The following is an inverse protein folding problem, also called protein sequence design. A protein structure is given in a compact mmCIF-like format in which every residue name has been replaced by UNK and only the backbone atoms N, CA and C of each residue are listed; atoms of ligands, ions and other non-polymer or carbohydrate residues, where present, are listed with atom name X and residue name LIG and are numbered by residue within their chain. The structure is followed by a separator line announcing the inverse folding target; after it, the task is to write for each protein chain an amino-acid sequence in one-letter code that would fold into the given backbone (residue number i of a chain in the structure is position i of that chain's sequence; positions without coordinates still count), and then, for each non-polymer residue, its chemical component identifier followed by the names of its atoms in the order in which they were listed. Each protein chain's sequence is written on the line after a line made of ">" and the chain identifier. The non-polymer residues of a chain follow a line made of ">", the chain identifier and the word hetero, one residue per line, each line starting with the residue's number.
data_IF_142272286085
#
_entry.id   IF_142272286085
#
_cell.length_a   1.000
_cell.length_b   1.000
_cell.length_c   1.000
_cell.angle_alpha   90.00
_cell.angle_beta   90.00
_cell.angle_gamma   90.00
#
_symmetry.space_group_name_H-M   'P 1'
#
loop_
_entity.id
_entity.type
_entity.pdbx_description
1 polymer ?
#
# COMPACT_ATOMS: atom_id res chain seq x y z
N UNK A 1 12.35 2.01 -20.26
CA UNK A 1 12.10 0.69 -19.84
C UNK A 1 10.28 0.25 -19.73
N UNK A 2 9.52 -0.95 -19.91
CA UNK A 2 8.64 -1.18 -19.53
C UNK A 2 8.37 -1.74 -18.48
N UNK A 3 7.31 -1.24 -17.63
CA UNK A 3 6.56 -1.34 -16.49
C UNK A 3 5.13 -1.39 -16.39
N UNK A 4 4.72 -2.83 -16.09
CA UNK A 4 3.25 -3.45 -16.02
C UNK A 4 2.87 -2.01 -14.44
N UNK A 5 2.12 -1.17 -14.42
CA UNK A 5 1.74 -0.15 -13.02
C UNK A 5 0.39 -0.09 -13.25
N UNK A 6 -0.24 -0.53 -12.35
CA UNK A 6 -2.01 -0.80 -12.18
C UNK A 6 -2.96 -1.10 -13.50
N UNK A 7 -2.18 -2.77 -14.52
CA UNK A 7 -2.53 -3.26 -15.15
C UNK A 7 -2.12 -2.90 -16.55
N UNK A 8 -1.01 -1.09 -16.61
CA UNK A 8 -1.44 -0.50 -17.81
C UNK A 8 0.44 -0.50 -17.83
N UNK A 9 0.78 -1.28 -19.15
CA UNK A 9 2.51 -1.42 -19.37
C UNK A 9 2.48 -0.01 -20.34
N UNK A 10 3.71 0.51 -19.04
CA UNK A 10 4.14 2.11 -19.37
C UNK A 10 5.58 1.66 -19.90
N UNK A 11 5.66 2.95 -20.69
CA UNK A 11 7.28 3.00 -21.22
C UNK A 11 7.87 4.00 -20.03
N UNK A 12 9.17 3.64 -19.82
CA UNK A 12 9.35 4.70 -18.53
C UNK A 12 10.81 4.98 -18.99
N UNK A 13 10.88 6.46 -19.11
CA UNK A 13 13.09 6.85 -18.98
C UNK A 13 13.53 6.90 -17.86
N UNK A 14 13.84 5.94 -17.27
CA UNK A 14 14.53 5.85 -15.88
C UNK A 14 16.05 5.65 -15.97
N UNK A 15 16.74 6.20 -15.03
CA UNK A 15 18.12 5.28 -15.00
C UNK A 15 17.25 3.90 -13.96
N UNK A 16 18.39 2.55 -14.05
CA UNK A 16 17.69 1.40 -13.77
C UNK A 16 18.05 1.54 -11.66
N UNK A 17 18.66 2.51 -12.01
CA UNK A 17 19.13 2.66 -10.41
C UNK A 17 17.92 3.41 -9.64
N UNK A 18 17.10 4.13 -10.29
CA UNK A 18 16.06 4.73 -9.45
C UNK A 18 15.12 4.01 -8.62
N UNK A 19 14.80 4.62 -7.67
CA UNK A 19 13.87 4.10 -6.68
C UNK A 19 12.39 3.58 -7.22
N UNK A 20 11.70 2.68 -7.58
CA UNK A 20 10.58 2.77 -8.32
C UNK A 20 9.54 3.69 -7.40
N UNK A 21 9.86 4.22 -6.48
CA UNK A 21 8.81 5.52 -5.82
C UNK A 21 8.73 6.72 -6.45
N UNK A 22 10.20 6.74 -7.15
CA UNK A 22 10.39 8.31 -7.67
C UNK A 22 9.96 8.35 -9.22
N UNK A 23 10.03 6.91 -9.87
CA UNK A 23 8.90 6.52 -10.78
C UNK A 23 7.76 6.37 -11.23
N UNK A 24 7.16 5.97 -9.97
CA UNK A 24 5.58 6.65 -9.79
C UNK A 24 5.48 7.64 -10.00
N UNK A 25 6.29 8.02 -8.94
CA UNK A 25 5.63 9.93 -8.45
C UNK A 25 5.67 10.89 -9.73
N UNK A 26 7.37 10.92 -9.90
CA UNK A 26 7.38 11.96 -10.66
C UNK A 26 8.24 11.71 -12.20
N UNK A 27 7.41 10.45 -12.49
CA UNK A 27 7.63 10.31 -14.21
C UNK A 27 6.19 9.52 -14.12
N UNK A 28 5.31 9.00 -13.70
CA UNK A 28 3.92 8.98 -13.91
C UNK A 28 3.19 9.33 -13.39
N UNK A 29 3.26 10.40 -12.32
CA UNK A 29 2.35 11.15 -11.71
C UNK A 29 1.87 10.84 -10.47
N UNK A 30 1.87 9.57 -10.24
CA UNK A 30 1.07 8.70 -9.05
C UNK A 30 1.65 8.57 -7.76
N UNK A 31 0.92 9.91 -7.40
CA UNK A 31 1.80 10.90 -6.28
C UNK A 31 1.05 10.12 -4.44
N UNK A 32 -0.16 9.13 -5.14
CA UNK A 32 -0.33 8.36 -3.93
C UNK A 32 0.50 7.27 -2.81
N UNK A 33 1.91 7.05 -3.15
CA UNK A 33 2.44 6.59 -2.40
C UNK A 33 3.68 7.76 -2.23
N UNK A 34 3.72 7.15 -0.90
CA UNK A 34 4.84 8.83 0.12
C UNK A 34 5.81 8.05 -0.02
N UNK A 35 6.76 9.12 0.10
CA UNK A 35 8.29 9.07 0.90
C UNK A 35 8.13 9.23 2.20
N UNK A 36 8.72 8.66 2.84
CA UNK A 36 8.97 9.30 4.01
C UNK A 36 10.33 8.79 4.92
N UNK A 37 10.89 7.48 5.21
CA UNK A 37 12.23 7.09 5.61
C UNK A 37 13.16 7.59 4.78
N UNK A 38 12.87 7.14 3.66
CA UNK A 38 13.72 6.29 2.50
C UNK A 38 15.08 5.19 2.79
N UNK A 39 14.17 4.69 3.10
CA UNK A 39 14.98 3.11 3.71
C UNK A 39 14.35 2.23 4.51
N UNK A 40 13.42 2.00 3.69
CA UNK A 40 12.17 0.91 3.85
C UNK A 40 11.46 0.73 5.54
N UNK A 41 11.48 1.33 6.17
CA UNK A 41 11.68 1.40 7.69
C UNK A 41 9.72 1.94 7.71
N UNK A 42 9.53 3.13 7.53
CA UNK A 42 8.29 3.72 7.87
C UNK A 42 7.16 3.35 7.04
N UNK A 43 6.92 2.20 5.83
CA UNK A 43 5.98 1.71 5.41
C UNK A 43 5.00 2.93 4.66
N UNK A 44 5.28 4.34 4.52
CA UNK A 44 4.62 4.95 3.54
C UNK A 44 4.71 4.75 2.00
N UNK A 45 5.56 4.24 1.78
CA UNK A 45 6.03 3.69 0.04
C UNK A 45 5.42 2.45 -0.15
N UNK A 46 4.80 1.77 0.33
CA UNK A 46 3.96 0.35 0.13
C UNK A 46 3.72 0.69 -0.86
N UNK A 47 3.91 -0.54 -2.12
CA UNK A 47 3.32 -0.77 -3.39
C UNK A 47 3.10 -2.66 -2.99
N UNK A 48 2.08 -3.08 -4.29
CA UNK A 48 2.49 -4.46 -4.34
C UNK A 48 3.38 -4.88 -5.72
N UNK A 49 4.21 -5.75 -5.58
CA UNK A 49 4.57 -6.46 -6.44
C UNK A 49 4.44 -7.79 -6.56
N UNK A 50 3.28 -8.01 -7.52
CA UNK A 50 2.66 -9.21 -7.69
C UNK A 50 1.63 -9.78 -6.91
N UNK A 51 1.12 -8.67 -5.58
CA UNK A 51 0.24 -8.73 -4.98
C UNK A 51 1.05 -9.10 -3.27
N UNK A 52 2.41 -8.67 -3.78
CA UNK A 52 3.33 -8.69 -2.33
C UNK A 52 3.69 -7.29 -1.89
N UNK A 53 3.46 -7.12 -0.60
CA UNK A 53 4.13 -5.21 -0.35
C UNK A 53 5.64 -5.64 -0.89
N UNK A 54 5.97 -4.38 -1.10
CA UNK A 54 7.31 -4.05 -1.03
C UNK A 54 7.19 -2.47 -1.02
N UNK A 55 8.42 -1.93 -0.26
CA UNK A 55 9.40 -0.50 -0.25
C UNK A 55 9.68 -0.09 -1.40
N UNK A 56 9.14 0.66 -1.74
CA UNK A 56 9.52 1.55 -3.31
C UNK A 56 10.67 2.33 -3.20
N UNK A 57 10.84 3.22 -1.91
CA UNK A 57 12.02 3.50 -2.08
C UNK A 57 13.32 3.02 -1.79
N UNK A 58 13.27 2.02 -1.72
CA UNK A 58 14.76 1.12 -2.05
C UNK A 58 14.92 0.40 -2.97
N UNK A 59 13.76 0.41 -3.35
CA UNK A 59 14.15 -0.56 -4.82
C UNK A 59 14.36 -0.73 -6.00
N UNK A 60 14.90 -0.93 -7.10
CA UNK A 60 15.92 0.13 -7.78
C UNK A 60 14.39 -0.23 -9.10
N UNK A 61 14.53 0.71 -9.73
CA UNK A 61 13.48 0.15 -10.97
C UNK A 61 13.78 -1.09 -12.03
N UNK A 62 14.96 -1.19 -12.27
CA UNK A 62 15.36 -2.51 -12.75
C UNK A 62 14.85 -3.88 -11.90
N UNK A 63 15.22 -3.91 -10.94
CA UNK A 63 14.77 -5.06 -10.23
C UNK A 63 13.51 -5.12 -10.08
N UNK A 64 12.66 -4.45 -10.39
CA UNK A 64 11.09 -4.93 -10.29
C UNK A 64 10.64 -5.97 -11.82
N UNK A 65 11.62 -5.88 -12.56
CA UNK A 65 11.94 -6.80 -14.03
C UNK A 65 10.41 -6.68 -14.60
N UNK A 66 9.70 -7.96 -14.90
CA UNK A 66 7.97 -8.24 -15.39
C UNK A 66 6.87 -8.35 -14.45
N UNK A 67 7.44 -8.02 -13.13
CA UNK A 67 6.35 -7.88 -12.06
C UNK A 67 5.49 -7.22 -12.15
N UNK A 68 3.96 -7.44 -11.88
CA UNK A 68 3.04 -5.97 -11.54
C UNK A 68 2.81 -5.79 -11.05
N UNK A 69 3.00 -3.87 -11.01
CA UNK A 69 2.85 -2.96 -9.42
C UNK A 69 1.40 -2.60 -9.65
N UNK A 70 1.18 -2.51 -8.08
CA UNK A 70 -0.04 -2.17 -8.08
C UNK A 70 0.03 -1.29 -7.00
N UNK A 71 -0.14 0.54 -7.07
CA UNK A 71 -0.11 1.13 -6.46
C UNK A 71 -1.44 1.40 -5.65
N UNK A 72 -1.50 2.18 -4.41
CA UNK A 72 -2.96 2.70 -3.90
C UNK A 72 -4.03 2.94 -5.44
N UNK A 73 -3.74 4.17 -5.80
CA UNK A 73 -4.36 4.48 -7.22
C UNK A 73 -5.07 3.21 -8.17
N UNK A 74 -4.66 1.71 -7.81
CA UNK A 74 -4.56 0.70 -8.74
C UNK A 74 -5.81 -0.39 -8.39
N UNK A 75 -5.87 0.12 -6.32
CA UNK A 75 -6.37 -0.72 -5.73
C UNK A 75 -7.88 -0.67 -6.43
N UNK A 76 -8.78 0.65 -6.39
CA UNK A 76 -10.01 0.85 -7.11
C UNK A 76 -9.99 1.66 -8.13
N UNK A 77 -10.72 2.19 -9.03
CA UNK A 77 -10.80 3.42 -9.57
C UNK A 77 -11.68 4.32 -9.00
N UNK A 78 -12.55 3.79 -7.61
CA UNK A 78 -13.11 4.78 -6.99
C UNK A 78 -13.07 4.95 -5.31
N UNK A 79 -12.36 3.92 -4.82
CA UNK A 79 -12.18 4.16 -3.24
C UNK A 79 -13.12 2.99 -3.35
N UNK A 80 -13.66 2.26 -3.91
CA UNK A 80 -14.81 0.69 -3.41
C UNK A 80 -13.93 -0.37 -2.51
N UNK A 81 -12.68 -0.08 -3.00
CA UNK A 81 -12.24 -1.19 -2.50
C UNK A 81 -12.18 -1.85 -0.60
N UNK A 82 -12.65 -3.13 -0.33
CA UNK A 82 -13.15 -3.38 0.81
C UNK A 82 -12.68 -2.72 1.97
N UNK A 83 -10.83 -2.61 1.23
CA UNK A 83 -10.06 -2.32 2.91
C UNK A 83 -10.02 -0.46 3.09
N UNK A 84 -10.44 0.12 2.13
CA UNK A 84 -10.82 1.77 1.64
C UNK A 84 -11.83 2.40 2.47
N UNK A 85 -13.28 1.06 2.20
CA UNK A 85 -14.42 1.46 2.93
C UNK A 85 -14.31 1.26 3.98
N UNK A 86 -14.02 0.15 4.65
CA UNK A 86 -13.02 0.35 5.75
C UNK A 86 -12.74 1.31 6.70
N UNK A 87 -12.12 1.54 6.03
CA UNK A 87 -10.81 2.97 6.51
C UNK A 87 -11.81 4.00 6.53
N UNK A 88 -12.72 4.47 5.63
CA UNK A 88 -13.95 5.66 5.77
C UNK A 88 -14.81 5.46 7.16
N UNK A 89 -15.00 3.93 7.12
CA UNK A 89 -16.24 3.79 8.33
C UNK A 89 -15.94 3.98 9.64
N UNK A 90 -14.27 3.51 9.26
CA UNK A 90 -13.86 3.42 11.11
C UNK A 90 -13.18 4.96 11.28
N UNK A 91 -13.23 5.99 10.61
CA UNK A 91 -12.92 7.15 10.37
C UNK A 91 -11.15 7.30 10.68
N UNK A 92 -10.17 6.37 10.03
CA UNK A 92 -8.78 6.05 10.08
C UNK A 92 -8.49 7.71 10.39
N UNK A 93 -8.63 8.23 9.27
CA UNK A 93 -7.66 9.30 8.63
C UNK A 93 -7.65 10.41 10.04
N UNK A 94 -6.18 10.78 10.39
CA UNK A 94 -6.06 12.09 10.31
C UNK A 94 -5.31 13.07 9.74
N UNK A 95 -3.88 13.06 9.45
CA UNK A 95 -3.32 13.77 8.48
C UNK A 95 -3.09 13.51 6.84
N UNK A 96 -3.48 12.29 7.15
CA UNK A 96 -3.50 11.37 5.77
C UNK A 96 -1.85 10.77 5.11
N UNK A 97 -0.82 10.99 5.34
CA UNK A 97 0.06 10.89 4.98
C UNK A 97 0.64 9.37 4.70
N UNK A 98 0.28 8.84 6.29
CA UNK A 98 0.81 6.89 5.91
C UNK A 98 -0.18 6.16 5.87
N UNK A 99 -1.30 6.45 5.23
CA UNK A 99 -2.45 5.80 5.00
C UNK A 99 -2.34 4.87 3.97
N UNK A 100 -2.11 5.45 2.62
CA UNK A 100 -1.84 4.93 1.25
C UNK A 100 -0.75 3.36 2.01
N UNK A 101 0.08 3.44 2.27
CA UNK A 101 1.20 2.69 2.68
C UNK A 101 0.27 1.44 3.52
N UNK A 102 -0.11 1.97 4.54
CA UNK A 102 -0.99 1.48 5.86
C UNK A 102 -2.26 0.37 4.76
N UNK A 103 -3.08 0.90 4.27
CA UNK A 103 -4.07 0.34 3.27
C UNK A 103 -3.63 -0.79 2.56
N UNK A 104 -2.09 -0.56 1.66
CA UNK A 104 -1.77 -1.56 0.79
C UNK A 104 -1.25 -2.38 1.49
N UNK A 105 -0.47 -2.17 2.95
CA UNK A 105 -0.32 -3.43 3.63
C UNK A 105 -1.15 -4.66 4.36
N UNK A 106 -2.11 -3.88 4.42
CA UNK A 106 -3.44 -4.30 5.19
C UNK A 106 -3.97 -5.50 4.07
N UNK A 107 -4.59 -4.54 2.97
CA UNK A 107 -4.69 -5.32 1.54
C UNK A 107 -3.62 -7.03 1.81
N UNK A 108 -2.88 -6.42 1.62
CA UNK A 108 -1.40 -7.87 1.54
C UNK A 108 -2.28 -8.81 2.57
N UNK A 109 -1.96 -8.41 4.04
CA UNK A 109 -2.49 -9.59 5.20
C UNK A 109 -3.82 -9.91 4.44
N UNK A 110 -5.15 -9.49 4.12
CA UNK A 110 -6.19 -10.06 3.94
C UNK A 110 -6.57 -10.97 2.80
N UNK A 111 -5.66 -10.91 2.26
CA UNK A 111 -5.45 -11.39 0.72
C UNK A 111 -4.52 -12.92 1.55
N UNK A 112 -3.72 -12.78 2.32
CA UNK A 112 -2.74 -14.19 3.10
C UNK A 112 -3.89 -14.38 4.27
N UNK A 113 -4.13 -14.04 5.00
CA UNK A 113 -4.98 -14.63 6.01
C UNK A 113 -6.30 -13.74 5.76
N UNK A 114 -7.24 -14.15 5.56
CA UNK A 114 -9.18 -13.47 5.74
C UNK A 114 -9.39 -12.97 6.98
N UNK A 115 -9.04 -13.82 8.26
CA UNK A 115 -9.44 -13.23 9.56
C UNK A 115 -8.31 -13.59 10.09
N UNK A 116 -7.50 -12.38 9.85
CA UNK A 116 -6.55 -12.58 10.95
C UNK A 116 -6.57 -11.88 12.75
N UNK A 117 -5.66 -12.33 13.63
CA UNK A 117 -6.07 -12.35 14.74
C UNK A 117 -5.37 -10.83 15.31
N UNK A 118 -5.02 -10.46 16.52
CA UNK A 118 -5.13 -8.62 16.79
C UNK A 118 -3.15 -9.10 16.39
N UNK A 119 -2.47 -10.50 17.25
CA UNK A 119 -1.15 -10.09 16.94
C UNK A 119 -0.76 -10.16 15.59
N UNK A 120 -1.50 -11.32 14.27
CA UNK A 120 -1.02 -10.62 12.81
C UNK A 120 -1.50 -9.72 12.45
N UNK A 121 -2.41 -8.62 13.18
CA UNK A 121 -2.31 -7.21 12.75
C UNK A 121 -0.82 -6.39 12.91
N UNK A 122 -0.85 -6.82 14.15
CA UNK A 122 0.06 -5.87 14.81
C UNK A 122 1.39 -5.96 14.42
N UNK A 123 1.73 -7.58 13.98
CA UNK A 123 3.12 -7.77 13.11
C UNK A 123 3.19 -7.65 11.61
N UNK A 124 1.78 -7.75 10.79
CA UNK A 124 1.91 -7.07 9.71
C UNK A 124 2.36 -5.76 9.56
N UNK A 125 1.79 -4.75 10.53
CA UNK A 125 2.19 -3.44 10.57
C UNK A 125 2.67 -2.67 11.43
N UNK A 126 3.10 -3.74 11.97
CA UNK A 126 5.02 -3.36 12.59
C UNK A 126 5.62 -1.97 11.77
N UNK A 127 5.63 -2.13 10.72
CA UNK A 127 6.37 -1.34 9.86
C UNK A 127 6.10 -0.55 8.72
N UNK A 128 5.02 0.14 9.62
CA UNK A 128 4.10 1.38 9.11
C UNK A 128 3.90 2.06 10.43
N UNK A 129 4.77 3.44 10.36
CA UNK A 129 4.69 4.18 11.28
C UNK A 129 3.63 5.59 10.91
N UNK A 130 2.92 6.09 11.92
CA UNK A 130 1.82 6.94 11.82
C UNK A 130 1.78 7.66 12.83
N UNK A 131 2.79 9.36 12.31
CA UNK A 131 2.96 10.01 13.48
C UNK A 131 2.03 10.78 14.55
N UNK A 132 0.48 10.62 13.69
CA UNK A 132 -0.57 10.91 14.53
C UNK A 132 -1.12 10.04 15.22
N UNK A 133 -0.68 8.49 15.36
CA UNK A 133 -0.94 7.77 16.05
C UNK A 133 -1.88 7.10 16.33
N UNK A 134 -2.97 6.74 14.81
CA UNK A 134 -3.86 6.35 14.49
C UNK A 134 -3.99 4.97 14.18
N UNK A 135 -3.07 3.87 15.04
CA UNK A 135 -2.82 2.72 15.53
C UNK A 135 -4.38 1.67 15.91
N UNK A 136 -5.19 2.63 16.91
CA UNK A 136 -5.68 1.96 17.25
C UNK A 136 -7.04 1.76 16.46
N UNK A 137 -7.88 3.19 15.88
CA UNK A 137 -8.97 2.98 14.50
C UNK A 137 -7.89 2.47 13.22
N UNK A 138 -6.94 1.90 12.85
CA UNK A 138 -6.03 1.19 11.73
C UNK A 138 -6.45 -0.42 12.21
N UNK A 139 -6.15 -0.69 12.98
CA UNK A 139 -6.35 -2.52 14.00
C UNK A 139 -8.16 -2.73 13.46
N UNK A 140 -8.69 -1.67 14.11
CA UNK A 140 -10.42 -1.32 14.13
C UNK A 140 -10.73 -1.67 12.54
N UNK A 141 -10.46 -1.07 11.38
CA UNK A 141 -10.27 -0.79 10.14
C UNK A 141 -9.94 -2.13 9.50
N UNK A 142 -8.80 -2.81 9.75
CA UNK A 142 -8.54 -4.00 9.49
C UNK A 142 -9.70 -5.06 9.97
N UNK A 143 -10.26 -5.21 10.73
CA UNK A 143 -11.08 -6.32 11.49
C UNK A 143 -12.74 -5.82 10.73
N UNK A 144 -12.68 -4.83 10.55
CA UNK A 144 -14.05 -4.29 10.02
C UNK A 144 -13.98 -4.50 8.28
N UNK A 145 -12.61 -4.43 7.80
CA UNK A 145 -12.45 -4.92 6.52
C UNK A 145 -12.22 -6.63 6.38
N UNK A 146 -12.28 -7.01 6.93
CA UNK A 146 -11.97 -9.07 7.34
C UNK A 146 -13.55 -9.18 7.74
N UNK A 147 -14.64 -8.79 8.09
CA UNK A 147 -15.51 -8.89 8.09
C UNK A 147 -16.38 -8.33 6.79
N UNK A 148 -16.11 -7.52 6.44
CA UNK A 148 -16.88 -7.48 5.29
C UNK A 148 -16.16 -7.68 4.23
N UNK A 149 -15.66 -8.39 3.54
CA UNK A 149 -14.97 -9.33 2.88
C UNK A 149 -15.61 -10.53 2.90
N UNK A 150 -15.93 -11.31 4.38
CA UNK A 150 -16.42 -12.18 4.58
C UNK A 150 -17.71 -12.41 4.37
N UNK A 151 -19.04 -11.12 4.19
CA UNK A 151 -19.64 -10.95 3.85
C UNK A 151 -20.87 -10.91 5.32
N UNK A 152 -19.66 -10.12 6.09
CA UNK A 152 -20.78 -9.93 7.50
C UNK A 152 -21.04 -8.56 7.55
N UNK A 153 -22.27 -8.32 7.75
CA UNK A 153 -23.10 -6.79 7.89
C UNK A 153 -22.30 -6.48 9.39
#
# INVERSE_FOLDING_TARGET
>A
MKLDVNGVVRDVDASPEMPLLWVLRDLLGLTGTKYGCGMAQCGACTVHLDGKPARSCVLPVSSVGTRKVTTIEGLSPDGSHVVQQAWAQADVVQCGYCQSGQIMTAVALLEQKPDPSDADIDAALSGNVCRCGTYVRVREAVILASRLKRGGK
#
